data_IF_328032440805
#
_entry.id   IF_328032440805
#
_cell.length_a   1.000
_cell.length_b   1.000
_cell.length_c   1.000
_cell.angle_alpha   90.00
_cell.angle_beta   90.00
_cell.angle_gamma   90.00
#
_symmetry.space_group_name_H-M   'P 1'
#
loop_
_entity.id
_entity.type
_entity.pdbx_description
1 polymer ?
#
# COMPACT_ATOMS: atom_id res chain seq x y z
N UNK A 1 -10.54 -14.02 -13.56
CA UNK A 1 -9.79 -12.71 -14.37
C UNK A 1 -10.24 -11.59 -13.26
N UNK A 2 -9.33 -10.88 -13.03
CA UNK A 2 -9.69 -9.86 -11.75
C UNK A 2 -9.28 -8.45 -12.13
N UNK A 3 -9.96 -7.53 -11.64
CA UNK A 3 -10.04 -6.24 -11.83
C UNK A 3 -9.18 -5.41 -10.57
N UNK A 4 -8.57 -4.80 -11.06
CA UNK A 4 -8.37 -3.97 -9.89
C UNK A 4 -8.19 -2.42 -9.96
N UNK A 5 -8.54 -1.73 -9.54
CA UNK A 5 -9.03 -0.07 -9.37
C UNK A 5 -8.44 0.21 -8.22
N UNK A 6 -7.70 1.17 -8.48
CA UNK A 6 -6.81 2.35 -7.25
C UNK A 6 -7.61 3.17 -6.86
N UNK A 7 -7.86 3.11 -5.58
CA UNK A 7 -8.24 4.09 -4.49
C UNK A 7 -7.53 4.85 -4.09
N UNK A 8 -6.51 5.16 -3.38
CA UNK A 8 -6.05 6.00 -3.00
C UNK A 8 -4.41 6.31 -3.24
N UNK A 9 -3.94 7.39 -3.56
CA UNK A 9 -2.17 7.20 -3.31
C UNK A 9 -1.90 8.25 -2.48
N UNK A 10 -0.77 8.09 -1.92
CA UNK A 10 -0.20 8.57 -0.59
C UNK A 10 1.43 8.82 -1.10
N UNK A 11 1.41 9.63 -0.22
CA UNK A 11 2.77 10.88 -0.89
C UNK A 11 3.29 10.86 0.52
N UNK A 12 5.09 10.16 0.88
CA UNK A 12 6.01 11.24 1.60
C UNK A 12 5.91 12.40 1.73
N UNK A 13 6.71 12.56 2.43
CA UNK A 13 7.21 14.72 2.79
C UNK A 13 8.36 14.12 2.65
N UNK A 14 8.53 14.68 1.01
CA UNK A 14 9.93 14.91 0.63
C UNK A 14 10.88 13.54 1.22
N UNK A 15 10.36 12.41 1.28
CA UNK A 15 11.27 11.21 1.27
C UNK A 15 11.17 10.48 -0.22
N UNK A 16 10.65 10.46 -0.97
CA UNK A 16 10.93 10.23 -1.85
C UNK A 16 9.51 8.72 -2.28
N UNK A 17 8.79 8.57 -0.96
CA UNK A 17 8.00 7.27 -1.02
C UNK A 17 6.36 7.74 -1.13
N UNK A 18 6.38 6.46 -1.67
CA UNK A 18 4.82 6.80 -2.71
C UNK A 18 4.24 5.46 -2.18
N UNK A 19 2.85 5.50 -2.18
CA UNK A 19 2.03 4.45 -1.90
C UNK A 19 0.73 4.20 -2.47
N UNK A 20 0.14 3.33 -3.30
CA UNK A 20 -1.23 3.40 -3.84
C UNK A 20 -2.12 2.10 -3.45
N UNK A 21 -3.04 2.22 -3.04
CA UNK A 21 -3.74 1.24 -2.46
C UNK A 21 -4.67 1.11 -3.50
N UNK A 22 -4.90 -0.05 -3.81
CA UNK A 22 -5.47 -1.09 -4.73
C UNK A 22 -6.71 -1.77 -4.37
N UNK A 23 -7.83 -2.18 -4.80
CA UNK A 23 -8.39 -3.00 -4.66
C UNK A 23 -9.07 -3.87 -5.79
N UNK A 24 -8.22 -5.28 -5.87
CA UNK A 24 -8.43 -6.08 -6.44
C UNK A 24 -10.02 -7.09 -6.45
N UNK A 25 -10.72 -7.16 -7.10
CA UNK A 25 -11.73 -8.18 -7.13
C UNK A 25 -11.74 -9.00 -8.30
N UNK A 26 -12.17 -10.71 -7.59
CA UNK A 26 -12.06 -11.28 -8.64
C UNK A 26 -13.06 -12.63 -7.82
N UNK A 27 -13.87 -12.59 -8.75
CA UNK A 27 -15.96 -13.44 -8.57
C UNK A 27 -15.87 -12.71 -7.38
N UNK A 28 -16.17 -13.35 -5.89
CA UNK A 28 -16.67 -12.76 -4.54
C UNK A 28 -15.71 -12.33 -3.59
N UNK A 29 -14.52 -12.20 -4.42
CA UNK A 29 -13.63 -11.97 -3.59
C UNK A 29 -13.15 -10.41 -3.89
N UNK A 30 -12.52 -9.64 -2.68
CA UNK A 30 -11.95 -8.65 -2.28
C UNK A 30 -10.79 -8.79 -1.63
N UNK A 31 -9.61 -8.60 -2.12
CA UNK A 31 -8.25 -7.94 -1.38
C UNK A 31 -7.81 -6.48 -1.99
N UNK A 32 -7.39 -6.00 -0.73
CA UNK A 32 -6.46 -4.58 -0.52
C UNK A 32 -4.80 -4.91 -1.29
N UNK A 33 -4.49 -4.15 -1.76
CA UNK A 33 -3.13 -4.14 -2.19
C UNK A 33 -2.41 -2.78 -2.13
N UNK A 34 -1.37 -2.82 -1.62
CA UNK A 34 -0.63 -1.62 -1.03
C UNK A 34 0.60 -1.80 -2.12
N UNK A 35 1.15 -0.79 -3.03
CA UNK A 35 1.97 -0.80 -4.16
C UNK A 35 3.06 0.13 -3.25
N UNK A 36 4.59 -0.41 -2.86
CA UNK A 36 4.86 0.49 -2.28
C UNK A 36 5.91 0.85 -2.94
N UNK A 37 6.63 2.43 -3.41
CA UNK A 37 7.69 2.74 -4.05
C UNK A 37 8.32 3.76 -3.33
N UNK A 38 9.91 3.81 -3.41
CA UNK A 38 10.89 4.71 -2.98
C UNK A 38 11.40 5.55 -4.27
N UNK A 39 11.60 6.46 -4.52
CA UNK A 39 12.24 7.23 -5.79
C UNK A 39 11.72 6.56 -7.05
N UNK A 40 10.28 6.41 -7.34
CA UNK A 40 9.44 5.85 -8.13
C UNK A 40 10.25 4.73 -8.63
N UNK A 41 11.13 3.69 -7.86
CA UNK A 41 11.13 2.75 -8.09
C UNK A 41 10.31 1.92 -7.26
N UNK A 42 10.21 0.55 -8.08
CA UNK A 42 8.90 -0.45 -6.97
C UNK A 42 9.69 -1.29 -5.58
N UNK A 43 8.96 -1.05 -4.60
CA UNK A 43 9.67 -1.58 -3.51
C UNK A 43 8.89 -2.56 -2.95
N UNK A 44 7.93 -2.83 -3.31
CA UNK A 44 7.07 -4.11 -2.73
C UNK A 44 5.57 -4.18 -2.94
N UNK A 45 4.95 -5.25 -2.67
CA UNK A 45 3.37 -5.19 -2.34
C UNK A 45 2.60 -5.50 -1.56
N UNK A 46 1.89 -5.23 -0.77
CA UNK A 46 1.91 -6.20 0.65
C UNK A 46 -0.12 -6.01 0.38
N UNK A 47 -0.45 -7.32 1.03
CA UNK A 47 -2.03 -7.55 0.69
C UNK A 47 -2.66 -6.95 1.49
N UNK A 48 -3.40 -7.05 2.05
CA UNK A 48 -4.17 -6.69 3.35
C UNK A 48 -5.86 -6.85 2.74
N UNK A 49 -6.69 -7.09 4.04
CA UNK A 49 -8.39 -7.73 3.88
C UNK A 49 -8.97 -6.59 3.98
N UNK A 50 -8.90 -5.92 4.39
CA UNK A 50 -9.46 -4.88 4.49
C UNK A 50 -8.97 -3.47 3.75
N UNK A 51 -9.79 -2.27 3.66
CA UNK A 51 -9.38 -0.90 3.50
C UNK A 51 -8.46 -0.35 4.00
N UNK A 52 -9.21 -0.05 5.43
CA UNK A 52 -8.76 0.31 6.57
C UNK A 52 -7.23 0.06 6.49
N UNK A 53 -7.11 -1.35 6.68
CA UNK A 53 -5.89 -2.08 7.05
C UNK A 53 -4.95 -1.65 5.87
N UNK A 54 -5.28 -1.54 4.50
CA UNK A 54 -4.53 -1.34 3.55
C UNK A 54 -4.02 0.51 3.65
N UNK A 55 -5.15 1.55 3.99
CA UNK A 55 -4.98 2.64 4.17
C UNK A 55 -3.67 2.84 5.18
N UNK A 56 -4.04 2.27 6.38
CA UNK A 56 -3.10 2.01 6.88
C UNK A 56 -1.43 2.33 7.05
N UNK A 57 -1.41 0.78 6.31
CA UNK A 57 0.21 0.66 6.06
C UNK A 57 0.42 1.33 4.70
N UNK A 58 -0.37 1.85 4.28
CA UNK A 58 0.11 2.90 2.90
C UNK A 58 0.74 4.17 3.77
N UNK A 59 -0.21 4.74 4.23
CA UNK A 59 0.04 5.64 5.34
C UNK A 59 1.42 5.77 6.63
N UNK A 60 1.53 4.74 6.67
CA UNK A 60 2.99 4.73 7.58
C UNK A 60 3.96 3.98 6.63
N UNK A 61 3.78 3.81 5.59
CA UNK A 61 4.93 3.73 4.90
C UNK A 61 5.48 5.13 4.39
N UNK A 62 4.26 5.63 3.84
CA UNK A 62 5.16 7.13 3.36
C UNK A 62 5.23 7.94 4.54
N UNK A 63 5.00 7.83 5.38
CA UNK A 63 5.14 8.64 6.73
C UNK A 63 6.45 8.26 7.63
N UNK A 64 7.04 6.88 7.45
CA UNK A 64 7.83 6.40 7.88
C UNK A 64 8.98 7.03 7.64
N UNK A 65 10.08 7.69 8.45
CA UNK A 65 11.12 7.87 7.84
C UNK A 65 12.47 7.10 8.07
N UNK A 66 12.79 6.47 7.20
CA UNK A 66 14.33 5.72 7.28
C UNK A 66 13.69 4.83 6.53
N UNK A 67 13.83 3.01 7.75
CA UNK A 67 13.29 1.68 6.85
C UNK A 67 11.88 1.73 7.04
N UNK A 68 11.60 0.50 6.46
CA UNK A 68 10.06 0.19 6.54
C UNK A 68 9.49 -0.01 7.61
N UNK A 69 8.29 0.07 8.04
CA UNK A 69 7.75 0.19 8.96
C UNK A 69 8.04 -1.78 9.53
N UNK A 70 8.19 -1.75 10.78
CA UNK A 70 8.62 -2.59 10.96
C UNK A 70 7.09 -3.62 11.40
N UNK A 71 6.97 -4.75 10.78
CA UNK A 71 5.69 -5.23 10.95
C UNK A 71 5.76 -5.88 12.19
N UNK A 72 4.73 -5.31 12.99
CA UNK A 72 4.39 -5.94 14.44
C UNK A 72 3.95 -7.01 14.23
N UNK A 73 4.01 -7.54 14.64
CA UNK A 73 3.47 -8.70 14.33
C UNK A 73 2.80 -8.84 15.54
N UNK A 74 2.67 -8.41 14.68
CA UNK A 74 1.83 -8.27 15.25
C UNK A 74 1.40 -9.40 15.52
#
# INVERSE_FOLDING_TARGET
MGIKVELSEYYGNGNGRTAKVLCETSGNRKIYLVDCYTNEIWSGSFERSSEQEAEDLAEDFVLYNGSIPKQVNE
#
